data_IF_549159026358
#
_entry.id   IF_549159026358
#
_cell.length_a   1.000
_cell.length_b   1.000
_cell.length_c   1.000
_cell.angle_alpha   90.00
_cell.angle_beta   90.00
_cell.angle_gamma   90.00
#
_symmetry.space_group_name_H-M   'P 1'
#
loop_
_entity.id
_entity.type
_entity.pdbx_description
1 polymer ?
#
# COMPACT_ATOMS: atom_id res chain seq x y z
N UNK A 1 -0.78 9.89 15.09
CA UNK A 1 -0.98 10.72 14.03
C UNK A 1 -1.72 9.98 12.92
N UNK A 2 -2.73 10.50 12.24
CA UNK A 2 -3.42 9.75 11.10
C UNK A 2 -2.86 10.91 9.73
N UNK A 3 -2.32 10.09 9.43
CA UNK A 3 -1.63 10.53 7.97
C UNK A 3 -1.79 9.30 7.04
N UNK A 4 -1.31 9.90 6.02
CA UNK A 4 -0.72 9.39 4.20
C UNK A 4 0.30 9.33 3.85
N UNK A 5 1.25 8.46 4.08
CA UNK A 5 2.79 8.76 3.66
C UNK A 5 2.97 7.93 2.17
N UNK A 6 3.37 8.25 1.45
CA UNK A 6 3.80 7.83 -0.21
C UNK A 6 5.05 7.29 0.13
N UNK A 7 5.36 6.32 -0.22
CA UNK A 7 6.76 5.55 -0.55
C UNK A 7 6.84 5.98 -1.66
N UNK A 8 8.63 5.96 -2.45
CA UNK A 8 8.74 5.91 -3.65
C UNK A 8 7.82 4.48 -4.36
N UNK A 9 7.96 5.20 -5.73
CA UNK A 9 6.91 4.11 -5.88
C UNK A 9 6.96 4.36 -7.33
N UNK A 10 7.05 3.53 -9.18
CA UNK A 10 6.91 3.63 -10.17
C UNK A 10 5.50 3.24 -10.74
N UNK A 11 5.06 4.36 -11.14
CA UNK A 11 3.13 3.81 -11.68
C UNK A 11 2.89 3.77 -12.92
N UNK A 12 2.09 2.95 -13.40
CA UNK A 12 1.19 3.18 -14.63
C UNK A 12 -0.05 2.71 -14.35
N UNK A 13 -1.24 3.13 -15.51
CA UNK A 13 -2.85 2.84 -15.27
C UNK A 13 -2.96 1.62 -14.46
N UNK A 14 -2.52 0.71 -14.58
CA UNK A 14 -2.51 -0.43 -14.17
C UNK A 14 -1.45 -1.53 -12.95
N UNK A 15 -0.65 -0.95 -13.09
CA UNK A 15 0.30 -1.84 -12.17
C UNK A 15 1.13 -0.44 -10.85
N UNK A 16 1.50 -0.31 -10.09
CA UNK A 16 2.59 -0.48 -8.90
C UNK A 16 3.76 -1.12 -8.71
N UNK A 17 5.02 -0.43 -8.39
CA UNK A 17 6.12 -0.77 -8.01
C UNK A 17 6.58 -0.21 -7.12
N UNK A 18 6.52 -0.61 -5.91
CA UNK A 18 7.52 0.27 -4.57
C UNK A 18 8.95 -0.02 -5.17
N UNK A 19 9.67 0.90 -4.51
CA UNK A 19 11.06 0.87 -4.25
C UNK A 19 11.29 0.36 -3.03
N UNK A 20 12.21 -1.01 -2.84
CA UNK A 20 12.39 -1.76 -1.76
C UNK A 20 13.49 -1.39 -0.76
N UNK A 21 13.92 -0.24 -1.25
CA UNK A 21 15.11 0.78 -0.62
C UNK A 21 14.45 1.56 0.03
N UNK A 22 13.11 2.34 -0.26
CA UNK A 22 12.80 3.42 0.67
C UNK A 22 11.01 2.93 1.15
N UNK A 23 10.69 1.25 0.91
CA UNK A 23 9.82 0.77 1.93
C UNK A 23 10.52 0.43 3.40
N UNK A 24 11.91 -0.14 3.01
CA UNK A 24 12.98 -0.49 3.90
C UNK A 24 13.36 0.82 4.87
N UNK A 25 13.57 1.74 4.25
CA UNK A 25 14.09 3.03 4.88
C UNK A 25 12.68 3.63 5.56
N UNK A 26 11.97 3.81 4.76
CA UNK A 26 10.25 4.29 5.60
C UNK A 26 10.01 3.12 7.40
N UNK A 27 10.28 1.93 7.06
CA UNK A 27 9.88 0.70 8.23
C UNK A 27 10.83 1.31 9.35
N UNK A 28 12.23 1.10 8.49
CA UNK A 28 13.53 1.70 9.60
C UNK A 28 12.95 3.10 10.43
N UNK A 29 12.74 4.21 9.77
CA UNK A 29 12.52 5.14 10.17
C UNK A 29 11.10 5.19 11.30
N UNK A 30 10.47 4.45 10.99
CA UNK A 30 8.90 4.00 12.05
C UNK A 30 9.11 3.87 13.08
N UNK A 31 10.39 2.46 12.84
CA UNK A 31 11.13 1.39 14.09
C UNK A 31 11.35 2.49 15.09
N UNK A 32 12.73 3.29 14.31
CA UNK A 32 13.42 4.31 15.43
C UNK A 32 12.54 5.13 15.90
N UNK A 33 11.37 5.65 15.70
CA UNK A 33 10.31 6.57 15.87
C UNK A 33 9.47 5.70 17.16
N UNK A 34 9.99 4.26 17.35
CA UNK A 34 9.18 3.17 18.47
C UNK A 34 7.73 2.54 17.95
N UNK A 35 7.53 3.06 17.11
CA UNK A 35 6.31 2.18 16.21
C UNK A 35 6.39 1.07 15.44
N UNK A 36 5.63 0.04 16.15
CA UNK A 36 5.67 -1.53 15.29
C UNK A 36 4.83 -1.56 13.95
N UNK A 37 5.31 -2.61 13.16
CA UNK A 37 4.61 -2.43 11.90
C UNK A 37 2.82 -2.56 11.78
N UNK A 38 2.45 -2.89 12.99
CA UNK A 38 0.79 -2.88 13.05
C UNK A 38 0.21 -1.80 13.32
N UNK A 39 1.33 -0.77 14.08
CA UNK A 39 0.72 0.86 13.53
C UNK A 39 0.44 1.67 12.74
N UNK A 40 1.85 1.05 11.54
CA UNK A 40 1.69 1.73 10.01
C UNK A 40 1.98 1.35 9.11
N UNK A 41 1.84 -0.22 9.28
CA UNK A 41 2.37 -0.63 7.93
C UNK A 41 1.04 -1.69 7.15
N UNK A 42 -0.12 -1.70 8.62
CA UNK A 42 -0.92 -3.13 7.69
C UNK A 42 -1.96 -2.61 6.67
N UNK A 43 -2.15 -1.21 6.23
CA UNK A 43 -2.77 -0.53 5.65
C UNK A 43 -2.84 0.00 4.07
N UNK A 44 -2.70 -1.02 3.31
CA UNK A 44 -2.43 -0.53 1.87
C UNK A 44 -3.64 -0.01 1.03
N UNK A 45 -3.10 1.55 0.63
CA UNK A 45 -3.99 2.04 -0.50
C UNK A 45 -3.87 2.67 -1.52
N UNK A 46 -4.23 2.46 -2.20
CA UNK A 46 -4.09 2.60 -3.42
C UNK A 46 -4.97 3.39 -4.30
N UNK A 47 -4.95 3.87 -6.14
CA UNK A 47 -6.08 4.93 -6.39
C UNK A 47 -6.35 4.16 -7.65
N UNK A 48 -7.48 3.47 -8.44
CA UNK A 48 -7.93 3.35 -9.80
C UNK A 48 -8.41 4.57 -10.96
N UNK A 49 -7.44 4.71 -12.27
CA UNK A 49 -7.79 5.72 -12.64
C UNK A 49 -9.26 5.37 -13.10
N UNK A 50 -9.74 3.78 -13.58
CA UNK A 50 -11.08 3.69 -14.21
C UNK A 50 -12.43 3.86 -13.36
N UNK A 51 -13.18 3.60 -13.41
CA UNK A 51 -14.43 3.68 -12.66
C UNK A 51 -14.82 2.39 -11.31
N UNK A 52 -14.01 1.45 -11.66
CA UNK A 52 -14.41 -0.20 -10.84
C UNK A 52 -13.35 0.22 -9.50
N UNK A 53 -13.82 0.26 -8.38
CA UNK A 53 -12.78 -0.26 -7.54
C UNK A 53 -12.53 -1.69 -7.17
N UNK A 54 -12.86 -2.41 -7.66
CA UNK A 54 -12.66 -4.09 -7.49
C UNK A 54 -11.57 -4.14 -7.70
N UNK A 55 -10.25 -4.78 -7.12
CA UNK A 55 -9.44 -5.09 -6.80
C UNK A 55 -8.80 -6.28 -8.32
N UNK A 56 -8.01 -5.78 -9.38
CA UNK A 56 -7.32 -5.97 -10.10
C UNK A 56 -6.54 -7.78 -10.08
N UNK A 57 -6.30 -8.72 -10.54
CA UNK A 57 -5.72 -9.79 -10.75
C UNK A 57 -4.04 -9.34 -9.74
N UNK A 58 -3.64 -8.16 -10.26
CA UNK A 58 -1.93 -7.49 -9.79
C UNK A 58 -2.11 -7.16 -8.32
N UNK A 59 -3.73 -6.97 -8.18
CA UNK A 59 -3.71 -6.08 -6.53
C UNK A 59 -4.11 -7.47 -5.54
N UNK A 60 -4.60 -8.67 -5.99
CA UNK A 60 -4.88 -9.55 -5.17
C UNK A 60 -3.61 -10.37 -5.41
N UNK A 61 -2.54 -10.52 -6.29
CA UNK A 61 -1.35 -11.09 -6.55
C UNK A 61 -0.14 -10.18 -5.35
N UNK A 62 -0.59 -8.70 -5.30
CA UNK A 62 0.12 -8.29 -4.80
C UNK A 62 0.22 -7.80 -3.21
N UNK A 63 -1.41 -8.18 -2.89
CA UNK A 63 -1.35 -8.24 -1.53
C UNK A 63 -1.38 -9.78 -0.86
N UNK A 64 -1.70 -10.80 -1.58
CA UNK A 64 -1.21 -11.90 -0.91
C UNK A 64 0.43 -12.09 -0.36
N UNK A 65 1.14 -11.18 -1.83
CA UNK A 65 2.74 -11.63 -1.67
C UNK A 65 3.18 -10.51 -0.60
N UNK A 66 3.03 -9.40 -0.49
CA UNK A 66 3.16 -8.21 0.61
C UNK A 66 3.07 -8.21 1.81
N UNK A 67 1.55 -9.13 1.67
CA UNK A 67 0.84 -8.31 2.99
C UNK A 67 0.26 -9.91 3.14
N UNK A 68 0.87 -10.97 2.99
CA UNK A 68 0.37 -12.25 2.58
C UNK A 68 0.45 -12.45 4.44
N UNK A 69 2.29 -12.30 4.88
CA UNK A 69 2.42 -12.84 5.85
C UNK A 69 2.10 -11.81 7.08
N UNK A 70 1.44 -10.77 7.00
CA UNK A 70 0.67 -10.39 8.15
C UNK A 70 -0.64 -11.06 8.72
N UNK A 71 -0.38 -10.77 10.28
CA UNK A 71 -1.79 -11.32 10.58
C UNK A 71 -3.03 -11.01 10.35
N UNK A 72 -2.71 -9.21 9.82
CA UNK A 72 -4.01 -8.70 9.58
C UNK A 72 -3.25 -7.77 8.70
N UNK A 73 -4.08 -7.52 7.14
CA UNK A 73 -3.83 -6.06 6.52
C UNK A 73 -5.37 -6.03 6.04
N UNK A 74 -5.06 -4.49 5.60
CA UNK A 74 -6.32 -4.01 4.73
C UNK A 74 -5.77 -3.54 3.61
N UNK A 75 -6.63 -3.69 2.25
CA UNK A 75 -6.81 -3.18 1.38
C UNK A 75 -7.47 -2.55 0.80
N UNK A 76 -7.19 -0.95 0.21
CA UNK A 76 -8.48 -0.15 0.13
C UNK A 76 -8.06 0.19 -0.98
N UNK A 77 -9.33 0.62 -1.94
CA UNK A 77 -9.16 1.13 -3.72
C UNK A 77 -10.17 2.09 -3.54
N UNK A 78 -9.52 3.65 -4.28
CA UNK A 78 -10.48 4.47 -4.51
C UNK A 78 -10.47 4.94 -5.56
N UNK A 79 -11.44 4.27 -6.50
CA UNK A 79 -11.74 4.62 -8.21
C UNK A 79 -12.17 6.01 -8.42
N UNK A 80 -11.69 6.16 -9.37
CA UNK A 80 -12.11 7.76 -10.07
C UNK A 80 -13.24 8.07 -10.15
N UNK A 81 -14.38 8.69 -9.65
CA UNK A 81 -15.45 9.18 -9.22
C UNK A 81 -15.91 8.80 -7.89
N UNK A 82 -15.31 8.17 -7.46
CA UNK A 82 -15.40 8.39 -5.69
C UNK A 82 -15.78 6.98 -5.56
N UNK A 83 -15.97 5.93 -5.92
CA UNK A 83 -15.85 4.57 -5.75
C UNK A 83 -15.11 3.62 -4.91
N UNK A 84 -15.61 2.58 -3.98
CA UNK A 84 -15.00 2.47 -2.98
C UNK A 84 -14.96 1.26 -3.04
N UNK A 85 -13.56 0.30 -2.45
CA UNK A 85 -13.55 -0.57 -2.10
C UNK A 85 -12.84 -0.87 -0.92
N UNK A 86 -13.01 -1.48 0.08
CA UNK A 86 -12.15 -2.01 1.37
C UNK A 86 -12.10 -3.55 1.77
N UNK A 87 -11.07 -4.17 1.83
CA UNK A 87 -11.02 -5.40 2.45
C UNK A 87 -10.25 -5.88 3.34
N UNK A 88 -10.52 -6.37 4.42
CA UNK A 88 -9.53 -6.73 5.33
C UNK A 88 -9.05 -8.37 5.17
N UNK A 89 -8.11 -8.47 5.15
CA UNK A 89 -7.21 -9.90 5.12
C UNK A 89 -6.68 -10.70 6.63
N UNK A 90 -7.24 -11.18 7.13
CA UNK A 90 -6.72 -11.95 8.13
C UNK A 90 -5.95 -13.01 7.94
N UNK A 91 -4.89 -13.51 8.50
CA UNK A 91 -4.17 -14.66 8.30
C UNK A 91 -3.58 -15.36 9.52
N UNK A 92 -3.80 -14.72 10.47
CA UNK A 92 -3.85 -15.22 11.83
C UNK A 92 -4.78 -16.67 11.98
N UNK A 93 -4.41 -18.01 12.36
CA UNK A 93 -4.84 -18.90 12.17
C UNK A 93 -5.67 -19.52 10.91
N UNK A 94 -6.92 -20.19 11.18
CA UNK A 94 -7.74 -20.29 9.47
C UNK A 94 -7.79 -19.51 8.94
N UNK A 95 -7.50 -18.09 9.04
CA UNK A 95 -7.52 -17.11 7.99
C UNK A 95 -8.40 -16.71 7.82
N UNK A 96 -9.16 -15.49 7.49
CA UNK A 96 -10.41 -14.96 7.41
C UNK A 96 -10.50 -13.79 5.95
N UNK A 97 -11.16 -13.50 5.64
CA UNK A 97 -11.34 -12.35 4.36
C UNK A 97 -13.23 -11.45 4.79
N UNK A 98 -12.98 -10.14 5.03
CA UNK A 98 -14.10 -9.60 5.12
C UNK A 98 -14.29 -8.25 4.24
N UNK A 99 -15.43 -7.94 3.46
CA UNK A 99 -15.33 -6.83 3.09
C UNK A 99 -16.34 -5.87 4.05
N UNK A 100 -15.14 -4.64 3.81
CA UNK A 100 -15.16 -3.81 5.31
C UNK A 100 -16.13 -2.37 4.00
N UNK A 101 -17.47 -2.07 4.92
CA UNK A 101 -17.89 -0.95 4.57
C UNK A 101 -16.93 0.31 4.93
N UNK A 102 -16.85 1.19 3.80
CA UNK A 102 -16.19 2.17 4.04
C UNK A 102 -17.20 3.55 4.14
N UNK A 103 -16.37 4.84 4.76
CA UNK A 103 -17.51 5.49 5.42
C UNK A 103 -16.41 6.87 5.39
N UNK A 104 -16.52 8.05 4.65
CA UNK A 104 -16.00 9.50 4.96
C UNK A 104 -15.50 9.91 6.19
N UNK A 105 -15.26 10.36 7.01
CA UNK A 105 -15.75 11.24 8.18
C UNK A 105 -15.66 12.72 8.03
N UNK A 106 -16.34 13.00 7.72
CA UNK A 106 -16.85 14.88 7.19
C UNK A 106 -17.05 15.95 8.38
N UNK A 107 -17.00 14.56 9.71
CA UNK A 107 -17.25 15.33 11.40
C UNK A 107 -16.07 16.04 11.57
N UNK A 108 -15.16 15.30 11.33
CA UNK A 108 -13.67 15.67 11.75
C UNK A 108 -12.88 16.76 11.25
N UNK A 109 -12.21 17.34 11.83
CA UNK A 109 -11.22 17.86 10.90
C UNK A 109 -10.21 17.29 10.63
N UNK A 110 -9.78 17.15 9.30
CA UNK A 110 -8.33 16.95 9.28
C UNK A 110 -7.03 17.70 8.75
N UNK A 111 -6.88 17.97 9.85
CA UNK A 111 -5.65 18.60 9.99
C UNK A 111 -4.07 18.56 8.83
N UNK A 112 -4.24 17.79 8.45
CA UNK A 112 -3.00 16.89 7.58
C UNK A 112 -3.46 17.40 5.82
N UNK A 113 -4.96 17.88 5.98
CA UNK A 113 -5.06 18.44 4.36
C UNK A 113 -4.30 19.81 3.43
N UNK A 114 -2.97 19.59 3.92
CA UNK A 114 -1.93 20.74 3.17
C UNK A 114 -2.39 19.91 1.61
N UNK A 115 -1.96 20.44 0.56
CA UNK A 115 -2.40 20.17 -0.92
C UNK A 115 -1.27 20.19 -1.37
N UNK A 116 -0.53 22.16 -0.89
CA UNK A 116 1.09 22.05 -1.48
C UNK A 116 1.81 20.92 -1.15
N UNK A 117 1.97 20.67 0.23
CA UNK A 117 2.99 19.50 0.78
C UNK A 117 2.64 18.24 0.15
N UNK A 118 1.48 17.85 0.38
CA UNK A 118 0.60 16.03 -0.52
C UNK A 118 1.21 16.20 -2.07
N UNK A 119 0.85 17.43 -3.05
CA UNK A 119 1.46 17.53 -4.01
C UNK A 119 3.15 17.25 -4.59
N UNK A 120 4.10 18.20 -3.63
CA UNK A 120 5.59 17.97 -3.17
C UNK A 120 6.09 16.69 -3.00
N UNK A 121 5.11 16.03 -2.12
CA UNK A 121 5.39 14.35 -1.75
C UNK A 121 4.98 13.95 -2.85
N UNK A 122 4.19 13.92 -3.37
CA UNK A 122 3.82 12.74 -4.44
C UNK A 122 4.55 12.96 -5.71
N UNK A 123 4.79 14.38 -5.92
CA UNK A 123 5.95 14.22 -6.99
C UNK A 123 7.25 14.06 -6.64
N UNK A 124 7.89 14.23 -5.38
CA UNK A 124 9.29 13.33 -4.66
C UNK A 124 9.05 11.96 -4.64
N UNK A 125 7.80 11.29 -4.52
CA UNK A 125 7.84 9.78 -4.27
C UNK A 125 6.97 8.93 -5.66
N UNK A 126 6.36 9.78 -6.65
CA UNK A 126 5.31 8.99 -7.63
C UNK A 126 6.24 9.17 -8.83
N UNK A 127 6.90 8.42 -9.38
CA UNK A 127 7.43 8.31 -10.70
C UNK A 127 5.92 7.59 -12.32
N UNK A 128 6.41 8.05 -12.84
CA UNK A 128 5.61 7.43 -13.94
C UNK A 128 6.30 6.47 -14.94
N UNK A 129 5.66 5.16 -14.73
CA UNK A 129 6.90 4.13 -15.40
C UNK A 129 6.01 3.81 -17.31
N UNK A 130 7.58 4.32 -17.91
CA UNK A 130 7.56 3.99 -19.49
C UNK A 130 6.72 3.02 -20.13
N UNK A 131 6.27 3.55 -21.05
CA UNK A 131 5.29 2.51 -22.00
C UNK A 131 5.80 1.08 -22.45
N UNK A 132 5.09 0.18 -21.84
CA UNK A 132 5.50 -1.29 -22.11
C UNK A 132 6.18 -1.81 -23.16
N UNK A 133 7.01 -1.75 -23.72
CA UNK A 133 8.04 -2.64 -24.52
C UNK A 133 8.55 -3.81 -23.99
N UNK A 134 8.99 -4.00 -22.54
CA UNK A 134 9.81 -4.89 -21.96
C UNK A 134 9.03 -5.43 -21.14
N UNK A 135 8.50 -6.90 -21.44
CA UNK A 135 7.53 -7.81 -20.62
C UNK A 135 8.01 -8.76 -19.72
N UNK A 136 10.11 -8.52 -20.08
CA UNK A 136 10.33 -9.52 -19.73
C UNK A 136 11.28 -9.14 -18.04
N UNK A 137 10.81 -7.48 -18.38
CA UNK A 137 11.40 -6.84 -16.69
C UNK A 137 10.29 -6.66 -15.96
N UNK A 138 9.55 -6.90 -16.50
CA UNK A 138 8.03 -6.76 -16.05
C UNK A 138 7.82 -7.35 -14.68
N UNK A 139 7.85 -8.63 -15.03
CA UNK A 139 7.80 -9.40 -13.49
C UNK A 139 8.66 -9.65 -12.66
N UNK A 140 9.90 -8.80 -12.85
CA UNK A 140 11.05 -8.52 -11.67
C UNK A 140 10.44 -7.45 -10.88
N UNK A 141 9.67 -6.36 -11.64
CA UNK A 141 9.63 -5.02 -11.42
C UNK A 141 8.52 -5.11 -10.79
N UNK A 142 7.04 -5.49 -11.04
CA UNK A 142 5.66 -5.18 -10.93
C UNK A 142 5.72 -5.94 -9.56
N UNK A 143 7.04 -6.70 -8.57
CA UNK A 143 6.15 -6.97 -7.34
C UNK A 143 7.26 -6.32 -6.55
N UNK A 144 7.37 -5.59 -6.01
CA UNK A 144 7.92 -4.47 -4.80
C UNK A 144 7.92 -5.35 -4.08
N UNK A 145 8.66 -5.40 -3.14
CA UNK A 145 9.62 -6.22 -1.97
C UNK A 145 9.21 -7.53 -2.66
N UNK A 146 10.80 -8.12 -2.56
CA UNK A 146 10.94 -9.85 -2.32
C UNK A 146 10.36 -9.95 -0.99
N UNK A 147 9.32 -11.38 -1.47
CA UNK A 147 8.64 -12.39 -0.26
C UNK A 147 9.92 -12.27 0.88
N UNK A 148 11.07 -12.28 0.59
CA UNK A 148 12.13 -12.58 2.19
C UNK A 148 12.00 -11.16 2.91
N UNK A 149 11.88 -10.16 2.38
CA UNK A 149 11.97 -8.62 2.78
C UNK A 149 10.64 -8.32 3.44
N UNK A 150 9.27 -8.84 2.46
CA UNK A 150 8.24 -8.68 2.96
C UNK A 150 7.98 -9.74 4.47
N UNK A 151 8.61 -10.65 4.04
CA UNK A 151 8.31 -11.55 5.85
C UNK A 151 8.94 -11.05 6.74
N UNK A 152 10.08 -10.26 6.64
CA UNK A 152 11.21 -9.54 7.74
C UNK A 152 10.73 -8.16 8.51
N UNK A 153 10.07 -7.94 6.99
CA UNK A 153 8.99 -6.43 7.47
C UNK A 153 7.82 -7.01 8.67
N UNK A 154 7.66 -8.07 8.26
CA UNK A 154 6.19 -8.39 9.56
C UNK A 154 7.01 -9.25 10.78
N UNK A 155 8.25 -9.52 10.81
CA UNK A 155 8.10 -10.39 11.87
C UNK A 155 8.47 -9.02 12.83
N UNK A 156 8.14 -9.49 13.84
CA UNK A 156 8.20 -9.08 15.74
C UNK A 156 9.68 -9.59 15.73
N UNK A 157 10.18 -8.58 16.71
CA UNK A 157 11.49 -8.61 17.48
C UNK A 157 11.39 -9.64 18.74
N UNK A 158 11.71 -10.90 18.76
CA UNK A 158 11.35 -11.32 20.08
C UNK A 158 11.95 -10.23 21.32
N UNK A 159 10.68 -10.53 21.93
CA UNK A 159 10.46 -9.70 23.52
C UNK A 159 12.37 -10.35 24.57
#
# INVERSE_FOLDING_TARGET
MRDVTPVRQACSAVSVAFDDAAVADYFDQQADAGLSPQQFGRIWFHTHPGASPHPSGTDEATFARVFGPADWAVMAILARGGGWYARLGVSAGPGASQRLPVRVAWDEPFGGSDHAAWLAQYAACVEPEPDWDDLEGLGERLFGIDPEAAEALWSCPPD
#
